data_IF_652063363018
#
_entry.id   IF_652063363018
#
_cell.length_a   1.000
_cell.length_b   1.000
_cell.length_c   1.000
_cell.angle_alpha   90.00
_cell.angle_beta   90.00
_cell.angle_gamma   90.00
#
_symmetry.space_group_name_H-M   'P 1'
#
loop_
_entity.id
_entity.type
_entity.pdbx_description
1 polymer ?
#
# COMPACT_ATOMS: atom_id res chain seq x y z
N UNK A 1 -2.93 6.08 -14.81
CA UNK A 1 -3.04 6.90 -16.29
C UNK A 1 -4.87 6.91 -16.10
N UNK A 2 -5.06 8.47 -16.11
CA UNK A 2 -6.37 8.73 -15.90
C UNK A 2 -6.94 8.85 -17.11
N UNK A 3 -7.99 8.07 -17.40
CA UNK A 3 -8.80 7.92 -18.84
C UNK A 3 -10.03 8.50 -18.34
N UNK A 4 -9.93 9.81 -18.49
CA UNK A 4 -11.89 10.25 -18.47
C UNK A 4 -12.16 10.38 -20.05
N UNK A 5 -12.59 9.61 -20.56
CA UNK A 5 -13.15 9.46 -21.59
C UNK A 5 -14.12 10.70 -22.06
N UNK A 6 -13.50 10.89 -23.37
CA UNK A 6 -14.42 12.08 -24.08
C UNK A 6 -16.04 11.58 -24.06
N UNK A 7 -16.36 12.56 -23.59
CA UNK A 7 -18.01 12.65 -23.66
C UNK A 7 -18.44 12.40 -24.46
N UNK A 8 -18.77 10.64 -24.96
CA UNK A 8 -19.57 10.46 -26.17
C UNK A 8 -21.14 10.70 -25.00
N UNK A 9 -22.03 10.67 -25.65
CA UNK A 9 -23.29 9.71 -25.25
C UNK A 9 -23.51 8.79 -24.29
N UNK A 10 -23.25 8.68 -23.04
CA UNK A 10 -22.91 7.83 -22.24
C UNK A 10 -24.41 6.70 -22.09
N UNK A 11 -24.45 5.91 -22.74
CA UNK A 11 -25.14 5.07 -22.94
C UNK A 11 -25.03 3.90 -21.45
N UNK A 12 -25.89 4.01 -20.77
CA UNK A 12 -25.53 2.81 -19.63
C UNK A 12 -24.61 1.94 -19.82
N UNK A 13 -23.44 1.88 -18.51
CA UNK A 13 -22.23 0.59 -19.38
C UNK A 13 -22.09 -0.19 -18.05
N UNK A 14 -22.45 -1.01 -17.88
CA UNK A 14 -22.23 -2.13 -17.04
C UNK A 14 -20.64 -2.61 -17.57
N UNK A 15 -20.01 -2.53 -17.27
CA UNK A 15 -18.41 -3.42 -16.88
C UNK A 15 -18.05 -4.47 -15.99
N UNK A 16 -18.16 -6.00 -15.79
CA UNK A 16 -17.90 -6.85 -15.28
C UNK A 16 -16.62 -7.54 -15.70
N UNK A 17 -15.55 -7.94 -15.20
CA UNK A 17 -14.08 -8.20 -15.10
C UNK A 17 -14.17 -9.45 -14.36
N UNK A 18 -13.78 -9.90 -14.42
CA UNK A 18 -12.97 -11.28 -13.52
C UNK A 18 -12.05 -11.77 -13.76
N UNK A 19 -11.15 -12.50 -12.85
CA UNK A 19 -9.90 -13.29 -13.33
C UNK A 19 -10.22 -14.44 -12.25
N UNK A 20 -8.99 -15.61 -12.50
CA UNK A 20 -9.15 -16.51 -12.23
C UNK A 20 -7.86 -17.40 -12.04
N UNK A 21 -6.92 -17.49 -11.69
CA UNK A 21 -5.53 -18.19 -11.70
C UNK A 21 -5.33 -19.05 -10.78
N UNK A 22 -4.06 -19.76 -10.56
CA UNK A 22 -3.53 -20.87 -10.10
C UNK A 22 -1.73 -19.76 -10.44
N UNK A 23 -1.22 -18.93 -8.75
CA UNK A 23 -0.04 -18.78 -8.97
C UNK A 23 1.12 -19.75 -7.72
N UNK A 24 1.95 -19.54 -8.77
CA UNK A 24 3.35 -20.31 -7.76
C UNK A 24 3.93 -18.90 -7.35
N UNK A 25 4.24 -19.19 -5.73
CA UNK A 25 5.32 -18.20 -5.37
C UNK A 25 6.89 -19.04 -4.69
N UNK A 26 7.88 -18.56 -5.24
CA UNK A 26 8.62 -19.00 -4.57
C UNK A 26 10.20 -17.84 -3.79
N UNK A 27 9.91 -18.21 -2.88
CA UNK A 27 10.98 -17.77 -2.00
C UNK A 27 12.29 -17.91 -2.02
N UNK A 28 13.54 -17.35 -2.24
CA UNK A 28 14.44 -17.19 -2.64
C UNK A 28 15.44 -16.82 -0.56
N UNK A 29 16.34 -17.40 -0.22
CA UNK A 29 16.51 -16.91 1.40
C UNK A 29 16.59 -17.92 2.35
N UNK A 30 16.37 -17.37 3.66
CA UNK A 30 16.37 -17.76 5.03
C UNK A 30 15.73 -19.31 4.77
N UNK A 31 16.34 -20.47 5.97
CA UNK A 31 15.89 -22.02 5.54
C UNK A 31 14.77 -22.09 6.41
N UNK A 32 14.35 -21.30 7.51
CA UNK A 32 13.35 -21.23 8.68
C UNK A 32 11.75 -21.56 8.63
N UNK A 33 11.47 -20.91 7.18
CA UNK A 33 10.03 -20.73 6.99
C UNK A 33 9.64 -20.62 5.58
N UNK A 34 8.51 -21.81 5.42
CA UNK A 34 8.13 -22.51 4.01
C UNK A 34 8.43 -21.21 3.01
N UNK A 35 8.94 -21.75 1.73
CA UNK A 35 9.51 -20.80 0.75
C UNK A 35 9.22 -20.99 -0.39
N UNK A 36 8.07 -21.76 -0.87
CA UNK A 36 7.11 -21.99 -1.91
C UNK A 36 5.53 -22.48 -1.33
N UNK A 37 5.05 -21.51 -2.33
CA UNK A 37 3.36 -21.29 -1.95
C UNK A 37 2.50 -21.78 -3.32
N UNK A 38 2.10 -21.99 -3.10
CA UNK A 38 0.68 -22.86 -4.39
C UNK A 38 -0.40 -21.76 -4.22
N UNK A 39 -1.17 -20.73 -4.99
CA UNK A 39 -2.40 -20.50 -4.68
C UNK A 39 -3.50 -20.56 -5.68
N UNK A 40 -4.50 -20.67 -5.16
CA UNK A 40 -5.56 -20.14 -6.50
C UNK A 40 -5.88 -18.38 -6.02
N UNK A 41 -5.59 -17.81 -7.00
CA UNK A 41 -5.60 -16.28 -6.76
C UNK A 41 -7.11 -15.96 -7.80
N UNK A 42 -7.91 -15.10 -7.13
CA UNK A 42 -8.91 -14.55 -8.08
C UNK A 42 -8.82 -12.91 -7.78
N UNK A 43 -9.52 -11.89 -8.77
CA UNK A 43 -9.70 -10.55 -8.96
C UNK A 43 -10.81 -10.73 -9.56
N UNK A 44 -11.63 -9.46 -8.50
CA UNK A 44 -13.23 -9.32 -9.28
C UNK A 44 -13.30 -8.02 -9.53
N UNK A 45 -13.88 -7.28 -10.60
CA UNK A 45 -13.88 -6.37 -10.99
C UNK A 45 -15.43 -5.53 -11.47
N UNK A 46 -16.27 -5.41 -10.70
CA UNK A 46 -17.83 -4.76 -11.47
C UNK A 46 -17.81 -3.22 -11.13
N UNK A 47 -18.41 -2.76 -12.19
CA UNK A 47 -18.67 -1.57 -12.32
C UNK A 47 -20.32 -0.87 -12.85
N UNK A 48 -20.94 -0.74 -12.24
CA UNK A 48 -22.67 -0.85 -12.95
C UNK A 48 -22.80 1.07 -13.07
N UNK A 49 -22.82 1.57 -14.60
CA UNK A 49 -23.53 3.19 -14.48
C UNK A 49 -25.10 3.35 -14.94
N UNK A 50 -25.79 2.89 -13.93
CA UNK A 50 -26.97 3.72 -14.30
C UNK A 50 -27.82 4.67 -14.64
N UNK A 51 -28.90 4.64 -14.94
CA UNK A 51 -29.76 6.63 -15.10
C UNK A 51 -29.73 7.04 -13.49
N UNK A 52 -29.89 6.29 -12.54
CA UNK A 52 -30.16 6.70 -10.82
C UNK A 52 -28.59 6.88 -10.20
N UNK A 53 -28.48 5.34 -10.65
CA UNK A 53 -26.97 5.12 -9.63
C UNK A 53 -25.98 4.62 -10.02
N UNK A 54 -24.88 4.76 -9.81
CA UNK A 54 -23.53 4.15 -9.89
C UNK A 54 -23.50 3.17 -8.68
N UNK A 55 -22.91 1.99 -9.09
CA UNK A 55 -22.18 0.78 -8.05
C UNK A 55 -20.77 0.38 -8.56
N UNK A 56 -19.82 0.10 -7.45
CA UNK A 56 -18.85 -0.21 -8.16
C UNK A 56 -18.07 -1.04 -7.02
N UNK A 57 -17.59 -2.31 -7.21
CA UNK A 57 -16.72 -3.00 -6.23
C UNK A 57 -15.70 -3.85 -7.25
N UNK A 58 -14.30 -3.73 -6.04
CA UNK A 58 -13.24 -4.67 -6.52
C UNK A 58 -13.17 -5.41 -5.20
N UNK A 59 -12.56 -7.09 -5.50
CA UNK A 59 -12.41 -7.92 -4.57
C UNK A 59 -10.94 -8.85 -4.99
N UNK A 60 -10.01 -8.81 -4.08
CA UNK A 60 -9.44 -9.93 -4.41
C UNK A 60 -8.91 -11.16 -3.36
N UNK A 61 -8.68 -12.03 -4.02
CA UNK A 61 -8.86 -13.44 -2.89
C UNK A 61 -7.42 -13.94 -3.51
N UNK A 62 -6.62 -14.75 -2.36
CA UNK A 62 -5.40 -15.51 -2.22
C UNK A 62 -5.62 -17.05 -1.53
N UNK A 63 -5.94 -17.82 -2.06
CA UNK A 63 -5.82 -18.90 -1.23
C UNK A 63 -4.88 -20.16 -1.85
N UNK A 64 -3.79 -20.09 -0.50
CA UNK A 64 -3.01 -20.96 -0.43
C UNK A 64 -3.23 -22.69 0.27
N UNK A 65 -3.07 -23.53 -0.82
CA UNK A 65 -2.94 -25.01 -0.97
C UNK A 65 -2.45 -25.47 0.01
N UNK A 66 -1.20 -25.28 0.08
CA UNK A 66 0.11 -25.77 0.70
C UNK A 66 -0.13 -25.20 2.48
N UNK A 67 -0.59 -23.84 2.69
CA UNK A 67 -0.38 -23.10 3.51
C UNK A 67 -1.80 -21.97 4.44
N UNK A 68 -2.79 -22.44 4.83
CA UNK A 68 -4.00 -21.82 4.69
C UNK A 68 -3.75 -20.12 5.46
N UNK A 69 -2.25 -20.33 6.47
CA UNK A 69 -2.29 -18.82 6.84
C UNK A 69 -1.79 -17.82 6.24
N UNK A 70 -1.20 -18.50 4.77
CA UNK A 70 -1.14 -17.47 3.43
C UNK A 70 -2.04 -17.27 2.41
N UNK A 71 -3.52 -17.10 2.90
CA UNK A 71 -4.76 -16.72 2.44
C UNK A 71 -5.49 -15.95 2.80
N UNK A 72 -5.82 -14.75 1.67
CA UNK A 72 -6.80 -13.64 2.14
C UNK A 72 -7.84 -13.35 1.67
N UNK A 73 -8.58 -12.95 1.72
CA UNK A 73 -9.88 -11.74 1.09
C UNK A 73 -9.59 -10.75 1.54
N UNK A 74 -9.83 -9.31 0.31
CA UNK A 74 -9.57 -7.90 0.32
C UNK A 74 -10.86 -7.86 -0.51
N UNK A 75 -11.62 -6.56 0.07
CA UNK A 75 -11.96 -5.92 -0.86
C UNK A 75 -11.76 -4.33 -0.76
N UNK A 76 -10.54 -3.71 -1.50
CA UNK A 76 -9.83 -2.60 -2.04
C UNK A 76 -11.15 -1.56 -1.91
N UNK A 77 -12.33 -1.65 -2.41
CA UNK A 77 -13.21 -0.76 -3.03
C UNK A 77 -14.36 -1.29 -2.98
N UNK A 78 -16.08 -0.82 -2.46
CA UNK A 78 -17.16 -1.01 -3.00
C UNK A 78 -17.69 -0.03 -2.17
N UNK A 79 -18.34 0.23 -3.00
CA UNK A 79 -19.25 1.84 -3.19
C UNK A 79 -20.69 1.70 -3.77
N UNK A 80 -21.55 2.46 -2.91
CA UNK A 80 -22.88 3.22 -4.47
C UNK A 80 -22.90 4.63 -3.94
N UNK A 81 -23.08 4.88 -5.76
CA UNK A 81 -23.23 6.59 -5.68
C UNK A 81 -24.25 6.76 -6.50
N UNK A 82 -24.78 8.39 -6.29
CA UNK A 82 -25.67 8.90 -7.32
C UNK A 82 -24.80 8.92 -8.67
N UNK A 83 -25.62 8.49 -9.90
CA UNK A 83 -25.13 8.57 -10.98
C UNK A 83 -24.11 9.79 -11.67
N UNK A 84 -23.39 9.51 -12.48
CA UNK A 84 -22.82 11.29 -13.25
C UNK A 84 -23.50 11.67 -13.80
N UNK A 85 -24.68 10.94 -14.62
CA UNK A 85 -25.68 11.26 -15.76
C UNK A 85 -26.57 12.17 -15.24
N UNK A 86 -26.74 12.17 -13.89
CA UNK A 86 -27.60 13.48 -13.43
C UNK A 86 -27.25 14.83 -13.14
N UNK A 87 -25.53 14.93 -13.32
CA UNK A 87 -25.31 16.11 -13.12
C UNK A 87 -23.74 16.16 -13.05
N UNK A 88 -23.03 17.40 -12.52
CA UNK A 88 -21.20 17.47 -11.77
C UNK A 88 -21.49 17.34 -10.03
N UNK A 89 -22.60 16.61 -10.00
CA UNK A 89 -22.71 16.70 -8.61
C UNK A 89 -22.76 15.06 -8.15
N UNK A 90 -22.16 14.26 -7.25
CA UNK A 90 -22.26 12.89 -7.20
C UNK A 90 -22.04 12.48 -5.42
N UNK A 91 -23.19 11.93 -4.38
CA UNK A 91 -23.10 11.53 -3.46
C UNK A 91 -22.70 10.09 -3.73
N UNK A 92 -21.31 9.44 -2.72
CA UNK A 92 -20.96 8.00 -2.40
C UNK A 92 -20.92 7.74 -1.33
N UNK A 93 -21.29 6.87 -0.92
CA UNK A 93 -21.16 6.27 -0.02
C UNK A 93 -20.40 4.56 -0.08
N UNK A 94 -19.29 4.11 1.28
CA UNK A 94 -18.80 2.98 1.39
C UNK A 94 -17.69 2.99 1.42
N UNK A 95 -16.84 1.86 0.46
CA UNK A 95 -15.33 2.18 0.51
C UNK A 95 -15.03 2.50 -0.72
N UNK A 96 -13.92 3.81 -0.54
CA UNK A 96 -14.28 4.48 -2.01
C UNK A 96 -12.54 4.48 -2.13
N UNK A 97 -11.57 4.61 -3.30
CA UNK A 97 -10.08 4.47 -3.83
C UNK A 97 -10.35 6.15 -3.78
N UNK A 98 -9.30 6.74 -3.83
CA UNK A 98 -9.32 8.10 -4.38
C UNK A 98 -8.00 8.93 -4.25
N UNK A 99 -7.97 9.33 -5.41
CA UNK A 99 -6.20 9.64 -5.27
C UNK A 99 -6.14 11.39 -4.87
N UNK A 100 -5.53 11.05 -3.49
CA UNK A 100 -5.72 12.65 -2.54
C UNK A 100 -4.45 13.17 -2.95
N UNK A 101 -3.54 13.02 -3.18
CA UNK A 101 -2.21 13.16 -3.22
C UNK A 101 -1.38 12.56 -4.00
N UNK A 102 -0.41 12.93 -5.17
CA UNK A 102 0.51 12.20 -6.05
C UNK A 102 1.46 11.14 -5.59
N UNK A 103 2.11 12.25 -4.65
CA UNK A 103 3.10 11.19 -3.88
C UNK A 103 2.81 10.19 -3.11
N UNK A 104 2.25 10.05 -2.13
CA UNK A 104 0.99 9.34 -1.53
C UNK A 104 0.70 8.01 -2.78
N UNK A 105 0.48 8.54 -3.65
CA UNK A 105 -0.53 7.83 -4.63
C UNK A 105 1.13 6.74 -5.43
N UNK A 106 2.25 7.49 -5.84
CA UNK A 106 2.99 6.84 -6.52
C UNK A 106 3.73 6.07 -5.67
N UNK A 107 4.56 6.23 -4.96
CA UNK A 107 5.25 5.92 -3.71
C UNK A 107 4.54 4.72 -2.43
N UNK A 108 3.34 4.48 -2.82
CA UNK A 108 2.02 3.65 -1.82
C UNK A 108 2.81 4.10 -0.03
N UNK A 109 3.00 5.14 0.01
CA UNK A 109 3.21 5.03 1.68
C UNK A 109 2.10 5.53 2.54
N UNK A 110 0.88 5.31 1.68
CA UNK A 110 -0.52 4.72 2.97
C UNK A 110 -1.09 5.81 3.83
N UNK A 111 -0.26 6.96 3.66
CA UNK A 111 -0.57 8.32 4.69
C UNK A 111 -2.11 8.64 4.16
N UNK A 112 -2.00 9.03 3.00
CA UNK A 112 -4.14 9.21 3.11
C UNK A 112 -5.14 7.65 2.89
N UNK A 113 -4.10 6.88 2.38
CA UNK A 113 -5.41 5.77 2.25
C UNK A 113 -4.58 4.66 2.69
N UNK A 114 -5.65 3.41 3.61
CA UNK A 114 -4.71 2.29 4.31
C UNK A 114 -4.20 2.10 2.64
N UNK A 115 -3.62 0.50 3.51
CA UNK A 115 -2.61 -0.37 2.78
C UNK A 115 -3.17 -1.74 2.98
N UNK A 116 -3.39 -2.38 2.16
CA UNK A 116 -3.77 -4.62 2.41
C UNK A 116 -2.07 -4.69 2.10
N UNK A 117 -1.05 -4.37 3.26
CA UNK A 117 0.23 -5.10 3.38
C UNK A 117 0.68 -6.27 3.53
N UNK A 118 -0.11 -7.34 2.79
CA UNK A 118 0.17 -8.56 2.52
C UNK A 118 1.21 -9.29 2.04
N UNK A 119 1.64 -7.86 0.82
CA UNK A 119 2.81 -7.83 0.24
C UNK A 119 3.51 -6.38 0.92
N UNK A 120 4.93 -6.40 0.87
CA UNK A 120 5.25 -5.33 1.31
C UNK A 120 6.03 -4.05 0.32
N UNK A 121 6.53 -4.85 -0.90
CA UNK A 121 6.30 -4.63 -2.17
C UNK A 121 5.61 -4.04 -3.10
N UNK A 122 4.57 -4.36 -2.81
CA UNK A 122 3.84 -4.08 -3.69
C UNK A 122 2.05 -3.99 -2.65
N UNK A 123 2.36 -3.18 -1.87
CA UNK A 123 0.87 -2.81 -0.89
C UNK A 123 -0.12 -2.76 -1.87
N UNK A 124 -1.01 -3.17 -1.42
CA UNK A 124 -2.43 -2.75 -2.20
C UNK A 124 -3.15 -1.71 -1.29
N UNK A 125 -3.60 -0.34 -2.18
CA UNK A 125 -4.35 0.51 -1.98
C UNK A 125 -5.99 0.17 -1.35
N UNK A 126 -6.00 0.90 -0.62
CA UNK A 126 -7.55 0.51 -0.11
C UNK A 126 -8.24 1.18 0.26
N UNK A 127 -9.77 1.77 -0.33
CA UNK A 127 -10.40 3.09 0.34
C UNK A 127 -10.87 3.59 1.57
N UNK A 128 -11.22 4.54 1.62
CA UNK A 128 -11.75 4.68 3.02
C UNK A 128 -13.17 4.80 2.98
N UNK A 129 -13.55 3.90 3.74
CA UNK A 129 -15.15 3.68 4.17
C UNK A 129 -15.86 4.86 5.03
N UNK A 130 -16.91 5.91 4.49
CA UNK A 130 -17.46 6.48 4.37
C UNK A 130 -18.33 7.23 3.51
N UNK A 131 -19.06 8.58 3.71
CA UNK A 131 -20.01 9.21 2.82
C UNK A 131 -18.52 9.92 1.91
N UNK A 132 -18.82 10.11 0.56
CA UNK A 132 -18.39 11.19 -0.11
C UNK A 132 -19.11 12.21 -1.07
N UNK A 133 -18.50 13.33 -0.99
CA UNK A 133 -19.67 14.12 -1.77
C UNK A 133 -18.62 14.86 -2.94
N UNK A 134 -18.69 14.33 -4.39
CA UNK A 134 -17.91 14.91 -5.73
C UNK A 134 -18.40 15.78 -6.42
N UNK A 135 -18.31 17.03 -6.59
CA UNK A 135 -18.26 18.07 -7.53
C UNK A 135 -17.46 17.89 -8.81
N UNK A 136 -17.77 17.75 -9.78
CA UNK A 136 -16.61 17.76 -11.19
C UNK A 136 -17.22 18.03 -12.12
N UNK A 137 -15.95 18.83 -13.10
CA UNK A 137 -16.41 19.77 -14.24
C UNK A 137 -14.87 19.60 -14.66
N UNK A 138 -15.17 19.53 -16.14
CA UNK A 138 -13.75 19.84 -17.25
C UNK A 138 -12.74 20.85 -16.78
N UNK A 139 -12.74 21.65 -15.53
CA UNK A 139 -11.57 22.30 -15.14
C UNK A 139 -11.53 22.39 -13.60
N UNK A 140 -12.58 21.76 -12.99
CA UNK A 140 -12.45 21.91 -11.62
C UNK A 140 -13.27 20.60 -10.73
N UNK A 141 -12.51 19.98 -9.92
CA UNK A 141 -12.78 18.70 -9.12
C UNK A 141 -13.09 19.39 -7.86
N UNK A 142 -13.94 18.98 -7.07
CA UNK A 142 -13.58 18.87 -5.02
C UNK A 142 -14.47 17.66 -4.71
N UNK A 143 -13.76 17.43 -3.75
CA UNK A 143 -14.05 16.28 -3.09
C UNK A 143 -14.43 16.23 -1.80
N UNK A 144 -15.26 16.00 -1.05
CA UNK A 144 -15.41 16.29 0.53
C UNK A 144 -15.66 14.57 1.28
N UNK A 145 -14.78 14.16 2.25
CA UNK A 145 -15.02 12.66 2.59
C UNK A 145 -15.59 12.92 4.01
N UNK A 146 -16.02 12.16 4.80
CA UNK A 146 -16.73 12.27 6.08
C UNK A 146 -17.06 10.86 6.39
N UNK A 147 -16.76 10.53 7.70
CA UNK A 147 -16.88 8.83 8.16
C UNK A 147 -16.77 8.90 9.68
N UNK A 148 -17.55 8.02 10.34
CA UNK A 148 -17.66 8.00 11.38
C UNK A 148 -17.12 6.43 11.77
N UNK A 149 -16.10 6.02 10.82
CA UNK A 149 -15.99 4.78 11.22
C UNK A 149 -13.89 4.45 10.18
N UNK A 150 -13.47 3.57 11.01
CA UNK A 150 -11.69 3.64 10.40
C UNK A 150 -11.94 2.39 10.45
N UNK A 151 -10.98 1.94 9.39
CA UNK A 151 -10.26 0.77 9.05
C UNK A 151 -8.88 1.19 8.89
N UNK A 152 -8.17 0.40 9.57
CA UNK A 152 -6.61 0.50 9.60
C UNK A 152 -5.92 -0.21 8.70
N UNK A 153 -4.67 -0.18 8.26
CA UNK A 153 -3.88 -0.57 7.20
C UNK A 153 -3.93 -2.51 7.76
N UNK A 154 -3.95 -3.19 7.05
CA UNK A 154 -3.61 -4.30 7.44
C UNK A 154 -2.77 -5.17 6.88
N UNK A 155 -1.91 -6.51 7.41
CA UNK A 155 -1.08 -7.64 6.83
C UNK A 155 -0.91 -8.97 6.86
N UNK A 156 0.17 -9.08 6.83
CA UNK A 156 -0.27 -10.69 7.12
C UNK A 156 -0.72 -10.96 8.32
N UNK A 157 -1.48 -11.88 8.22
CA UNK A 157 -2.35 -13.07 9.48
C UNK A 157 -0.95 -13.56 10.19
N UNK A 158 -1.85 -13.33 11.57
CA UNK A 158 -0.49 -13.68 13.14
C UNK A 158 -1.41 -14.37 13.52
N UNK A 159 -0.34 -15.89 14.13
CA UNK A 159 -1.24 -16.19 14.94
C UNK A 159 -0.40 -16.43 16.08
N UNK A 160 -1.10 -16.51 17.79
CA UNK A 160 -0.50 -16.96 19.12
C UNK A 160 -0.34 -17.87 19.33
N UNK A 161 0.92 -18.61 19.35
CA UNK A 161 1.43 -19.85 19.59
C UNK A 161 2.70 -19.88 20.82
N UNK A 162 1.95 -20.71 22.28
CA UNK A 162 3.08 -20.50 23.44
C UNK A 162 4.12 -19.34 23.87
N UNK A 163 2.86 -18.57 23.64
CA UNK A 163 3.24 -16.98 24.42
C UNK A 163 4.23 -16.26 23.35
N UNK A 164 4.07 -16.63 22.16
CA UNK A 164 4.85 -15.94 21.02
C UNK A 164 3.80 -15.36 19.28
N UNK A 165 4.13 -14.36 18.94
CA UNK A 165 3.52 -13.98 17.44
C UNK A 165 4.35 -14.72 16.63
N UNK A 166 3.67 -15.68 15.83
CA UNK A 166 4.22 -16.62 14.53
C UNK A 166 2.93 -16.33 13.43
N UNK A 167 3.74 -15.85 12.16
CA UNK A 167 2.90 -16.11 10.65
C UNK A 167 3.66 -16.97 9.94
N UNK A 168 3.14 -17.73 9.01
CA UNK A 168 3.39 -18.25 8.07
C UNK A 168 4.00 -17.39 6.96
N UNK A 169 3.78 -15.82 6.78
CA UNK A 169 4.01 -14.80 5.76
C UNK A 169 5.85 -14.56 5.94
N UNK A 170 6.34 -14.50 4.83
CA UNK A 170 7.40 -13.92 4.76
C UNK A 170 7.63 -12.41 5.25
N UNK A 171 6.91 -11.60 5.33
CA UNK A 171 6.55 -10.18 5.13
C UNK A 171 6.38 -9.64 6.85
N UNK A 172 6.20 -10.95 7.30
CA UNK A 172 6.06 -10.80 9.19
C UNK A 172 7.33 -10.99 10.17
N UNK A 173 7.90 -9.89 10.47
CA UNK A 173 8.86 -9.61 11.31
C UNK A 173 8.86 -9.80 12.21
N UNK A 174 9.13 -11.28 12.94
CA UNK A 174 8.99 -11.81 14.48
C UNK A 174 9.44 -10.69 15.48
N UNK A 175 8.93 -10.87 16.71
CA UNK A 175 9.01 -10.11 17.69
C UNK A 175 10.44 -10.90 18.31
N UNK A 176 11.64 -10.20 19.41
CA UNK A 176 12.16 -10.77 19.74
C UNK A 176 11.91 -11.95 20.76
N UNK A 177 12.49 -13.08 20.53
CA UNK A 177 12.03 -14.33 21.73
C UNK A 177 12.64 -14.51 22.99
N UNK A 178 14.03 -13.88 22.82
CA UNK A 178 15.06 -13.68 24.12
C UNK A 178 15.09 -12.61 24.60
N UNK A 179 15.27 -12.11 25.92
CA UNK A 179 16.38 -10.48 26.32
C UNK A 179 17.24 -11.32 27.17
N UNK A 180 18.37 -10.18 27.08
CA UNK A 180 19.38 -10.52 27.93
C UNK A 180 19.58 -9.90 29.22
N UNK A 181 19.71 -10.84 30.49
CA UNK A 181 19.13 -10.05 31.93
C UNK A 181 20.54 -10.31 32.48
N UNK A 182 21.63 -9.23 32.98
CA UNK A 182 22.87 -9.79 33.80
C UNK A 182 23.61 -10.44 32.97
N UNK A 183 23.46 -10.60 31.11
CA UNK A 183 24.61 -11.54 30.77
C UNK A 183 23.13 -12.86 30.56
N UNK A 184 22.28 -12.99 31.06
CA UNK A 184 21.71 -14.49 31.09
C UNK A 184 20.65 -14.11 29.91
N UNK A 185 20.72 -15.12 29.12
CA UNK A 185 19.34 -15.15 28.48
C UNK A 185 18.19 -15.08 28.62
N UNK A 186 16.96 -14.63 28.43
CA UNK A 186 15.44 -15.05 29.40
C UNK A 186 14.56 -14.99 27.99
N UNK A 187 13.82 -16.01 28.02
CA UNK A 187 12.79 -16.25 27.54
C UNK A 187 11.75 -14.64 27.56
N UNK A 188 11.24 -14.51 25.95
CA UNK A 188 10.33 -13.50 26.54
C UNK A 188 9.01 -13.93 26.04
N UNK A 189 7.98 -13.40 26.73
CA UNK A 189 6.08 -14.27 26.91
C UNK A 189 6.04 -12.77 26.32
N UNK A 190 5.10 -12.50 25.46
CA UNK A 190 4.62 -11.36 24.91
C UNK A 190 2.64 -11.69 25.14
N UNK A 191 1.94 -10.53 25.31
CA UNK A 191 0.48 -10.54 25.65
C UNK A 191 0.26 -9.76 24.70
N UNK A 192 -1.00 -9.50 23.78
CA UNK A 192 -1.58 -8.69 22.96
C UNK A 192 -2.91 -8.22 23.67
N UNK A 193 -2.91 -7.24 24.25
CA UNK A 193 -4.14 -6.38 24.71
C UNK A 193 -4.53 -5.85 23.52
N UNK A 194 -5.68 -6.48 22.45
CA UNK A 194 -6.30 -6.20 21.65
C UNK A 194 -7.73 -5.18 22.14
N UNK A 195 -8.02 -3.81 21.98
CA UNK A 195 -9.19 -2.99 22.05
C UNK A 195 -10.29 -3.59 21.53
N UNK A 196 -11.52 -3.75 22.01
CA UNK A 196 -12.90 -4.18 21.13
C UNK A 196 -12.97 -3.53 19.76
N UNK A 197 -12.88 -4.03 18.67
CA UNK A 197 -13.59 -4.24 17.55
C UNK A 197 -13.86 -2.51 17.35
N UNK A 198 -14.77 -2.00 18.11
CA UNK A 198 -15.78 -1.13 18.13
C UNK A 198 -14.66 0.23 18.24
N UNK A 199 -13.81 -0.08 19.39
CA UNK A 199 -12.72 0.89 20.10
C UNK A 199 -11.83 0.99 19.10
N UNK A 200 -11.43 0.40 18.29
CA UNK A 200 -10.29 0.35 17.02
C UNK A 200 -11.10 1.03 15.98
N UNK A 201 -12.28 1.06 15.70
CA UNK A 201 -13.10 1.51 14.18
C UNK A 201 -13.78 2.19 14.43
N UNK A 202 -14.32 3.32 15.70
CA UNK A 202 -15.06 3.97 15.93
C UNK A 202 -14.52 5.42 16.33
N UNK A 203 -13.85 5.76 14.87
CA UNK A 203 -12.93 7.20 15.03
C UNK A 203 -13.00 7.62 14.18
N UNK A 204 -13.98 8.68 13.67
CA UNK A 204 -14.42 9.81 12.85
C UNK A 204 -12.93 10.48 12.19
N UNK A 205 -13.48 11.12 10.47
CA UNK A 205 -12.33 11.68 10.07
C UNK A 205 -13.32 12.68 9.13
N UNK A 206 -12.57 13.63 8.44
CA UNK A 206 -13.12 14.29 7.46
C UNK A 206 -11.66 14.77 6.65
N UNK A 207 -12.39 14.52 5.02
CA UNK A 207 -10.96 15.20 3.89
C UNK A 207 -11.52 15.80 3.32
N UNK A 208 -10.91 16.99 2.59
CA UNK A 208 -11.46 18.04 1.58
C UNK A 208 -10.60 17.64 -0.03
N UNK A 209 -10.74 17.80 -0.74
CA UNK A 209 -9.51 17.70 -2.00
C UNK A 209 -10.39 19.12 -2.89
N UNK A 210 -9.95 19.72 -3.65
CA UNK A 210 -10.37 21.02 -4.56
C UNK A 210 -8.82 20.54 -5.35
N UNK A 211 -9.27 20.37 -7.07
CA UNK A 211 -8.42 20.02 -7.87
C UNK A 211 -8.94 21.38 -9.32
N UNK A 212 -7.65 22.00 -9.82
CA UNK A 212 -7.98 22.66 -10.79
C UNK A 212 -7.49 22.29 -12.01
N UNK A 213 -7.72 22.72 -13.09
CA UNK A 213 -7.20 22.21 -14.27
C UNK A 213 -8.34 20.47 -15.11
N UNK A 214 -7.19 21.00 -16.49
CA UNK A 214 -7.95 20.15 -17.22
C UNK A 214 -7.49 18.37 -17.60
N UNK A 215 -7.79 17.54 -18.37
CA UNK A 215 -7.51 16.22 -18.11
C UNK A 215 -6.03 16.42 -18.88
N UNK A 216 -5.61 17.29 -20.04
CA UNK A 216 -4.42 17.21 -20.60
C UNK A 216 -4.75 18.55 -20.55
N UNK A 217 -2.65 19.13 -20.21
CA UNK A 217 -2.16 20.59 -19.76
C UNK A 217 -1.99 20.64 -18.45
N UNK A 218 -1.90 21.93 -17.79
CA UNK A 218 -1.75 22.49 -16.37
C UNK A 218 -3.00 21.33 -15.47
N UNK A 219 -2.62 21.17 -14.58
CA UNK A 219 -3.49 20.77 -13.39
C UNK A 219 -2.83 21.34 -12.15
N UNK A 220 -3.46 21.80 -10.55
CA UNK A 220 -3.02 21.41 -9.53
C UNK A 220 -4.22 21.29 -8.56
N UNK A 221 -3.35 20.86 -7.52
CA UNK A 221 -5.10 20.18 -6.05
C UNK A 221 -3.88 20.22 -4.77
N UNK A 222 -5.28 20.70 -3.87
CA UNK A 222 -4.75 20.51 -2.65
C UNK A 222 -5.48 19.89 -1.75
N UNK A 223 -5.16 19.25 -0.47
CA UNK A 223 -6.21 18.70 -0.06
C UNK A 223 -6.10 18.68 1.28
N UNK A 224 -6.94 18.81 2.47
CA UNK A 224 -6.73 18.62 3.56
C UNK A 224 -7.48 17.39 4.34
N UNK A 225 -6.96 17.21 5.57
CA UNK A 225 -7.71 15.74 6.26
C UNK A 225 -6.96 16.18 7.64
N UNK A 226 -8.62 15.62 8.39
CA UNK A 226 -8.03 15.27 9.96
C UNK A 226 -9.02 14.03 10.03
N UNK A 227 -7.90 13.02 10.30
CA UNK A 227 -8.33 11.43 10.29
C UNK A 227 -7.34 11.26 11.37
N UNK A 228 -8.23 9.92 11.35
CA UNK A 228 -6.72 8.69 12.28
C UNK A 228 -5.61 8.45 11.41
N UNK A 229 -4.51 7.96 12.24
CA UNK A 229 -3.75 7.28 11.21
C UNK A 229 -4.04 6.04 10.99
N UNK A 230 -3.50 5.28 9.91
CA UNK A 230 -3.94 4.20 8.50
C UNK A 230 -3.44 3.39 9.59
N UNK A 231 -2.13 3.49 9.82
CA UNK A 231 -1.13 2.33 10.65
C UNK A 231 -1.65 2.71 11.88
N UNK A 232 -1.87 1.55 13.07
CA UNK A 232 -1.53 1.53 14.36
C UNK A 232 -0.76 1.33 14.87
N UNK A 233 -0.48 2.45 15.90
CA UNK A 233 0.88 2.76 16.58
C UNK A 233 1.36 1.31 17.33
N UNK A 234 1.68 1.43 18.27
CA UNK A 234 2.03 0.31 19.34
C UNK A 234 2.95 0.95 20.67
N UNK A 235 2.24 0.52 21.52
CA UNK A 235 2.66 0.81 23.05
C UNK A 235 2.90 -0.80 23.88
N UNK A 236 3.87 -0.64 24.66
CA UNK A 236 4.21 -1.82 25.37
C UNK A 236 4.87 -1.55 26.65
N UNK A 237 3.99 -2.32 27.62
CA UNK A 237 4.82 -2.55 29.12
C UNK A 237 6.08 -3.78 29.36
N UNK A 238 6.46 -3.76 30.05
CA UNK A 238 7.87 -5.49 29.99
C UNK A 238 7.76 -5.19 31.91
N UNK A 239 7.29 -6.67 31.97
CA UNK A 239 7.54 -6.81 33.65
C UNK A 239 8.59 -8.34 33.70
N UNK A 240 9.60 -7.93 34.61
CA UNK A 240 9.96 -9.58 35.12
C UNK A 240 9.33 -10.61 36.14
N UNK A 241 9.29 -11.45 35.80
CA UNK A 241 8.41 -12.30 36.58
C UNK A 241 9.76 -13.13 37.28
N UNK A 242 9.97 -13.08 38.40
CA UNK A 242 11.10 -13.81 38.91
C UNK A 242 10.95 -15.39 39.03
N UNK A 243 9.63 -15.94 39.16
CA UNK A 243 9.11 -17.65 39.27
C UNK A 243 9.70 -17.72 38.27
N UNK A 244 8.97 -17.44 37.10
CA UNK A 244 9.25 -18.13 35.68
C UNK A 244 10.42 -17.65 34.95
N UNK A 245 10.96 -16.63 35.52
CA UNK A 245 12.69 -16.37 34.86
C UNK A 245 11.75 -15.97 34.02
N UNK A 246 11.16 -14.96 33.01
CA UNK A 246 10.45 -15.02 31.91
C UNK A 246 10.43 -13.30 32.13
N UNK A 247 10.72 -12.64 30.75
CA UNK A 247 10.05 -11.16 30.72
C UNK A 247 8.67 -11.23 29.97
N UNK A 248 8.15 -10.50 30.46
CA UNK A 248 6.36 -10.67 30.02
C UNK A 248 6.32 -9.14 29.55
N UNK A 249 5.87 -9.56 28.29
CA UNK A 249 5.81 -7.74 27.91
C UNK A 249 3.75 -7.93 27.23
N UNK A 250 3.72 -6.63 27.69
CA UNK A 250 2.16 -6.44 27.05
C UNK A 250 2.28 -5.32 25.99
N UNK A 251 1.28 -5.76 25.24
CA UNK A 251 1.30 -4.86 24.06
C UNK A 251 -0.36 -4.11 23.97
N UNK A 252 -0.08 -3.31 23.37
CA UNK A 252 -1.12 -2.17 23.16
C UNK A 252 -1.48 -1.65 22.14
N UNK A 253 -1.97 -2.08 20.98
CA UNK A 253 -2.58 -1.20 20.05
C UNK A 253 -3.58 -0.31 20.31
N UNK A 254 -2.61 1.40 19.71
CA UNK A 254 -3.59 2.75 19.93
C UNK A 254 -3.63 3.06 18.33
N UNK A 255 -5.06 4.02 18.55
CA UNK A 255 -5.43 4.52 17.36
C UNK A 255 -5.15 6.21 17.61
N UNK A 256 -3.90 7.05 16.78
CA UNK A 256 -3.44 8.34 16.73
C UNK A 256 -4.56 9.02 15.44
N UNK A 257 -4.42 10.63 15.60
CA UNK A 257 -4.98 11.28 14.55
C UNK A 257 -3.83 12.11 14.24
N UNK A 258 -4.13 12.14 13.25
CA UNK A 258 -3.00 13.11 12.14
C UNK A 258 -3.72 14.20 11.15
N UNK A 259 -3.30 15.28 11.07
CA UNK A 259 -3.65 16.35 10.55
C UNK A 259 -2.54 16.52 9.05
N UNK A 260 -3.66 16.18 7.99
CA UNK A 260 -3.01 16.22 6.42
C UNK A 260 -2.98 17.33 5.81
N UNK A 261 -2.11 18.04 5.10
CA UNK A 261 -2.23 18.58 4.11
C UNK A 261 -1.35 18.71 3.15
N UNK A 262 -1.71 18.53 1.39
CA UNK A 262 -1.09 17.53 0.55
C UNK A 262 -1.30 19.07 -0.90
N UNK A 263 0.06 19.68 -1.51
CA UNK A 263 -0.20 20.53 -2.51
C UNK A 263 0.00 19.88 -4.18
N UNK A 264 -0.34 19.64 -5.03
CA UNK A 264 0.49 18.92 -5.98
C UNK A 264 0.09 19.62 -6.91
N UNK A 265 0.78 20.33 -8.19
CA UNK A 265 0.75 20.48 -9.35
C UNK A 265 1.76 19.77 -10.65
N UNK A 266 1.38 19.80 -11.75
CA UNK A 266 1.41 19.23 -12.67
C UNK A 266 1.00 19.67 -14.63
N UNK A 267 2.02 18.80 -15.59
CA UNK A 267 1.22 18.64 -16.93
C UNK A 267 1.41 17.51 -17.10
N UNK A 268 0.20 17.37 -18.34
CA UNK A 268 -0.13 16.35 -18.56
C UNK A 268 0.21 16.49 -20.20
N UNK A 269 1.00 16.08 -20.74
CA UNK A 269 1.05 16.37 -22.53
C UNK A 269 0.93 15.16 -23.24
N UNK A 270 1.01 14.83 -24.51
CA UNK A 270 0.26 13.74 -25.40
C UNK A 270 1.47 13.11 -24.70
N UNK A 271 2.79 13.07 -25.14
CA UNK A 271 4.31 12.16 -24.97
C UNK A 271 5.00 12.06 -23.62
N UNK A 272 4.54 13.16 -23.00
CA UNK A 272 4.90 13.50 -21.60
C UNK A 272 4.48 13.92 -20.72
N UNK A 273 4.58 13.72 -18.94
CA UNK A 273 3.45 14.57 -18.35
C UNK A 273 5.01 14.45 -16.91
N UNK A 274 4.57 15.49 -15.76
CA UNK A 274 5.15 15.40 -15.03
C UNK A 274 4.58 16.66 -14.04
N UNK A 275 5.18 16.18 -12.32
CA UNK A 275 4.23 16.48 -11.28
C UNK A 275 5.29 16.43 -10.07
N UNK A 276 4.73 17.77 -9.46
CA UNK A 276 5.30 17.88 -8.37
C UNK A 276 4.50 17.62 -7.32
N UNK A 277 4.58 17.31 -6.04
CA UNK A 277 3.93 16.64 -5.22
C UNK A 277 4.51 17.26 -3.85
N UNK A 278 3.70 17.61 -2.54
CA UNK A 278 3.87 17.62 -1.12
C UNK A 278 3.36 17.57 -0.55
N UNK A 279 3.76 16.38 0.83
CA UNK A 279 2.83 16.16 1.78
C UNK A 279 3.27 16.32 2.67
N UNK A 280 2.43 17.13 3.74
CA UNK A 280 2.84 17.49 5.37
C UNK A 280 2.15 16.59 5.94
N UNK A 281 2.48 15.63 7.13
CA UNK A 281 1.36 14.92 8.50
C UNK A 281 1.90 15.75 9.63
N UNK A 282 1.41 16.07 10.32
CA UNK A 282 1.36 16.60 11.96
C UNK A 282 0.46 15.81 12.77
N UNK A 283 0.95 14.48 13.12
CA UNK A 283 0.59 13.36 13.94
C UNK A 283 -0.04 14.65 15.23
N UNK A 284 -1.21 13.96 15.61
CA UNK A 284 -1.42 15.04 17.11
C UNK A 284 -1.52 13.42 18.08
N UNK A 285 -0.26 14.25 19.14
CA UNK A 285 -0.07 13.46 20.28
C UNK A 285 -1.42 12.75 21.22
N UNK A 286 -1.71 11.39 21.45
CA UNK A 286 -2.57 10.69 22.35
C UNK A 286 -2.17 11.01 23.98
N UNK A 287 -2.63 10.55 24.74
CA UNK A 287 -2.28 10.37 26.06
C UNK A 287 -1.77 8.73 26.17
N UNK A 288 -0.94 8.74 26.99
CA UNK A 288 -0.56 6.88 27.37
C UNK A 288 -0.67 6.70 28.47
N UNK A 289 -0.47 5.85 29.53
CA UNK A 289 -0.06 5.40 30.81
C UNK A 289 1.32 5.98 30.87
N UNK A 290 1.78 6.45 31.52
CA UNK A 290 3.19 6.74 32.09
C UNK A 290 4.35 5.37 32.46
N UNK A 291 3.41 4.34 32.72
CA UNK A 291 4.17 2.68 32.49
C UNK A 291 4.70 2.59 31.27
N UNK A 292 4.15 2.81 30.18
CA UNK A 292 4.29 2.31 28.66
C UNK A 292 5.78 3.07 28.05
N UNK A 293 6.08 2.39 27.21
CA UNK A 293 7.10 2.71 25.88
C UNK A 293 6.16 2.23 24.90
N UNK A 294 6.01 3.46 24.15
CA UNK A 294 5.11 3.65 23.33
C UNK A 294 5.93 3.87 21.95
N UNK A 295 5.75 3.84 20.90
CA UNK A 295 5.98 4.02 19.25
C UNK A 295 5.81 5.72 19.21
N UNK A 296 6.72 6.74 19.12
CA UNK A 296 6.09 7.63 18.58
C UNK A 296 6.40 8.18 17.33
N UNK A 297 5.31 9.17 17.15
CA UNK A 297 5.45 9.91 15.36
C UNK A 297 5.87 11.04 15.48
N UNK A 298 6.57 11.85 14.67
CA UNK A 298 6.84 13.06 14.39
C UNK A 298 5.84 13.73 13.09
N UNK A 299 6.04 15.44 13.28
CA UNK A 299 5.87 16.02 11.94
C UNK A 299 6.63 15.40 10.40
N UNK A 300 5.77 14.92 9.57
CA UNK A 300 6.36 14.39 8.40
C UNK A 300 6.27 16.01 7.25
N UNK A 301 7.34 16.04 6.22
CA UNK A 301 7.46 16.93 5.13
C UNK A 301 7.91 16.06 4.21
N UNK A 302 6.99 15.62 2.93
CA UNK A 302 7.60 14.81 2.07
C UNK A 302 7.36 15.66 0.90
N UNK A 303 8.55 15.51 -0.09
CA UNK A 303 8.53 15.65 -1.33
C UNK A 303 8.59 15.35 -2.71
N UNK A 304 7.98 15.19 -3.27
CA UNK A 304 8.27 14.51 -4.66
C UNK A 304 7.71 14.95 -6.20
N UNK A 305 8.97 14.49 -7.00
CA UNK A 305 8.34 14.42 -8.27
C UNK A 305 8.92 13.75 -9.19
N UNK A 306 8.03 14.22 -10.57
CA UNK A 306 8.19 12.52 -11.23
C UNK A 306 8.06 12.97 -12.42
N UNK A 307 8.31 12.52 -13.20
CA UNK A 307 8.16 12.81 -15.37
C UNK A 307 7.70 10.97 -15.61
N UNK A 308 6.92 11.16 -16.40
CA UNK A 308 6.46 10.43 -17.14
C UNK A 308 6.65 10.52 -18.59
N UNK A 309 7.44 9.79 -20.00
CA UNK A 309 7.75 9.44 -21.00
C UNK A 309 7.25 8.57 -21.51
N UNK A 310 6.38 8.48 -22.97
CA UNK A 310 5.80 7.43 -23.78
C UNK A 310 7.05 7.88 -24.86
N UNK A 311 7.78 6.74 -25.07
CA UNK A 311 8.65 6.31 -26.05
C UNK A 311 8.55 5.96 -27.18
N UNK A 312 7.63 5.16 -27.16
CA UNK A 312 6.55 4.42 -28.03
C UNK A 312 5.41 4.04 -28.30
N UNK A 313 4.27 4.32 -29.21
CA UNK A 313 3.31 3.44 -29.00
C UNK A 313 2.87 2.65 -30.25
N UNK A 314 2.17 1.50 -29.82
CA UNK A 314 1.27 0.29 -30.47
C UNK A 314 0.30 -0.14 -30.44
N UNK A 315 -0.89 0.13 -31.42
CA UNK A 315 -2.09 -1.01 -31.49
C UNK A 315 -2.96 0.26 -30.25
N UNK A 316 -2.61 1.81 -29.76
CA UNK A 316 -3.00 2.39 -28.76
C UNK A 316 -2.10 2.24 -27.57
N UNK A 317 -1.23 1.29 -27.67
CA UNK A 317 -0.74 1.16 -25.79
C UNK A 317 0.69 1.68 -26.18
N UNK A 318 1.06 2.50 -25.20
CA UNK A 318 2.44 3.13 -25.56
C UNK A 318 4.15 2.28 -23.85
N UNK A 319 4.99 1.95 -24.51
CA UNK A 319 5.79 2.04 -23.64
C UNK A 319 5.70 3.63 -23.15
N UNK A 320 6.33 2.70 -21.69
CA UNK A 320 6.43 4.06 -20.92
C UNK A 320 7.60 4.62 -19.99
N UNK A 321 8.06 5.26 -19.97
CA UNK A 321 9.55 5.54 -18.38
C UNK A 321 8.88 6.83 -17.93
N UNK A 322 9.17 6.11 -16.79
CA UNK A 322 9.01 6.87 -15.60
C UNK A 322 10.28 7.29 -14.61
N UNK A 323 10.25 7.97 -14.00
CA UNK A 323 11.44 8.74 -13.32
C UNK A 323 10.49 9.18 -12.05
N UNK A 324 11.07 9.25 -10.79
CA UNK A 324 10.53 9.89 -10.34
C UNK A 324 11.79 9.95 -9.02
N UNK A 325 11.57 10.82 -7.76
CA UNK A 325 12.24 11.40 -6.59
C UNK A 325 11.69 11.67 -5.61
N UNK A 326 11.79 10.73 -4.38
CA UNK A 326 11.18 11.20 -3.26
C UNK A 326 12.29 11.47 -2.06
N UNK A 327 11.66 12.67 -0.87
CA UNK A 327 12.63 13.20 0.23
C UNK A 327 11.81 13.06 1.44
N UNK A 328 11.79 12.62 1.88
CA UNK A 328 10.75 12.73 3.58
C UNK A 328 11.80 13.64 4.78
N UNK A 329 11.36 14.27 5.07
CA UNK A 329 11.70 14.76 6.83
C UNK A 329 11.16 14.47 7.88
N UNK A 330 11.52 14.01 8.55
CA UNK A 330 10.84 13.48 10.00
C UNK A 330 9.87 12.56 9.60
N UNK A 331 8.77 12.58 10.51
CA UNK A 331 7.41 11.21 10.38
C UNK A 331 7.75 10.29 11.34
N UNK A 332 9.33 9.61 11.66
CA UNK A 332 9.51 9.00 13.18
C UNK A 332 10.27 9.63 14.05
N UNK A 333 9.82 9.20 15.30
CA UNK A 333 10.57 10.25 16.88
C UNK A 333 10.66 8.96 17.42
N UNK A 334 11.54 9.59 18.15
CA UNK A 334 12.34 8.31 19.26
C UNK A 334 11.18 8.20 19.97
N UNK A 335 10.68 6.90 20.16
CA UNK A 335 10.32 6.21 21.49
C UNK A 335 10.07 6.90 22.81
N UNK A 336 9.38 7.16 23.72
CA UNK A 336 8.87 7.52 24.70
C UNK A 336 8.53 6.75 25.64
N UNK A 337 8.96 6.41 27.03
CA UNK A 337 8.65 5.84 28.49
C UNK A 337 9.76 5.12 28.65
N UNK A 338 9.88 3.97 29.59
CA UNK A 338 10.78 3.70 30.86
C UNK A 338 12.18 2.33 30.06
N UNK A 339 11.27 2.44 28.81
CA UNK A 339 12.49 1.34 27.98
C UNK A 339 13.08 1.78 26.51
N UNK A 340 12.41 3.33 26.21
CA UNK A 340 12.98 4.08 25.05
C UNK A 340 14.20 4.22 24.93
N UNK A 341 14.82 3.84 23.54
CA UNK A 341 16.35 4.09 23.77
C UNK A 341 16.84 5.55 23.30
N UNK A 342 17.73 6.04 23.83
CA UNK A 342 17.77 7.62 23.07
C UNK A 342 18.22 7.80 21.66
N UNK A 343 18.81 6.93 21.24
CA UNK A 343 19.14 7.04 19.93
C UNK A 343 17.96 6.42 18.49
N UNK A 344 17.19 5.38 19.02
CA UNK A 344 16.48 4.73 18.05
C UNK A 344 15.06 4.54 18.75
N UNK A 345 14.63 4.28 17.73
CA UNK A 345 13.06 3.63 17.50
C UNK A 345 12.92 1.96 17.55
N UNK A 346 12.64 1.25 18.31
CA UNK A 346 12.50 -0.18 18.27
C UNK A 346 11.12 -0.68 16.87
N UNK A 347 10.36 0.44 16.68
CA UNK A 347 9.06 -0.17 16.02
C UNK A 347 9.71 0.17 14.36
N UNK A 348 8.71 -0.66 13.60
CA UNK A 348 8.54 -0.40 11.94
C UNK A 348 8.88 1.44 12.00
N UNK A 349 9.68 1.88 10.81
CA UNK A 349 9.68 2.63 10.27
C UNK A 349 7.92 3.27 9.59
N UNK A 350 7.67 4.81 9.96
CA UNK A 350 6.67 5.09 9.31
C UNK A 350 6.61 5.27 7.94
N UNK A 351 7.81 5.97 7.19
CA UNK A 351 7.76 6.01 5.81
C UNK A 351 8.87 4.39 5.72
N UNK A 352 8.50 4.21 4.14
CA UNK A 352 9.28 2.46 3.89
C UNK A 352 10.53 3.37 3.39
N UNK A 353 10.25 4.82 2.32
CA UNK A 353 11.14 5.43 1.91
C UNK A 353 11.19 6.38 2.58
N UNK A 354 12.50 6.76 2.53
CA UNK A 354 12.84 8.48 3.07
C UNK A 354 13.63 8.94 1.90
N UNK A 355 14.55 8.96 1.02
CA UNK A 355 15.26 9.49 0.01
C UNK A 355 15.63 8.35 -1.11
N UNK A 356 14.49 8.32 -2.08
CA UNK A 356 14.29 7.35 -2.84
C UNK A 356 14.46 7.62 -4.68
N UNK A 357 15.10 7.06 -5.26
CA UNK A 357 14.69 7.24 -6.71
C UNK A 357 13.94 6.11 -7.20
N UNK A 358 13.02 6.24 -8.04
CA UNK A 358 12.39 5.24 -8.68
C UNK A 358 12.48 5.20 -10.73
N UNK A 359 12.95 4.46 -11.00
CA UNK A 359 13.15 4.24 -12.43
C UNK A 359 11.68 3.31 -12.72
N UNK A 360 10.84 3.41 -13.44
CA UNK A 360 9.97 2.05 -14.06
C UNK A 360 9.68 2.22 -15.32
N UNK A 361 9.89 1.15 -16.10
CA UNK A 361 9.70 0.84 -17.33
C UNK A 361 8.51 0.12 -17.94
N UNK A 362 7.76 0.42 -18.48
CA UNK A 362 6.06 -0.47 -19.08
C UNK A 362 6.47 -0.39 -20.16
N UNK A 363 6.41 -1.89 -20.82
CA UNK A 363 6.85 -1.75 -22.75
C UNK A 363 5.32 -2.90 -22.87
N UNK A 364 5.05 -2.71 -24.08
CA UNK A 364 4.35 -3.69 -24.87
C UNK A 364 4.92 -4.07 -25.90
N UNK A 365 5.63 -5.39 -25.98
CA UNK A 365 7.06 -5.64 -26.87
C UNK A 365 5.97 -5.97 -28.19
N UNK A 366 6.15 -5.43 -29.14
CA UNK A 366 5.45 -5.24 -30.41
C UNK A 366 5.80 -5.95 -31.72
N UNK A 367 7.45 -6.37 -31.39
CA UNK A 367 7.88 -7.09 -32.78
C UNK A 367 7.12 -8.40 -32.50
N UNK A 368 7.46 -8.93 -31.13
CA UNK A 368 6.72 -10.25 -30.55
C UNK A 368 5.44 -10.32 -31.36
N UNK A 369 4.80 -9.21 -30.66
CA UNK A 369 2.98 -9.70 -31.00
C UNK A 369 3.06 -9.76 -32.74
N UNK A 370 3.80 -9.00 -33.34
CA UNK A 370 3.93 -9.14 -35.07
C UNK A 370 4.20 -10.12 -35.36
N UNK A 371 4.83 -11.37 -34.84
CA UNK A 371 4.81 -12.66 -35.71
C UNK A 371 4.35 -13.55 -34.75
N UNK A 372 3.64 -13.22 -33.86
CA UNK A 372 2.36 -13.71 -33.22
C UNK A 372 1.20 -13.25 -33.64
N UNK A 373 0.86 -12.48 -34.33
CA UNK A 373 -0.33 -11.69 -34.98
C UNK A 373 -1.74 -12.51 -34.82
N UNK A 374 -1.49 -13.95 -35.91
CA UNK A 374 -2.04 -14.67 -35.82
C UNK A 374 -2.97 -15.35 -34.69
N UNK A 375 -2.12 -15.32 -33.56
CA UNK A 375 -2.50 -15.73 -31.84
C UNK A 375 -3.31 -14.75 -31.33
N UNK A 376 -3.88 -13.79 -31.80
CA UNK A 376 -4.28 -12.78 -30.75
C UNK A 376 -3.57 -12.40 -29.54
N UNK A 377 -1.76 -12.39 -29.43
CA UNK A 377 -1.04 -12.51 -28.36
C UNK A 377 -0.80 -11.09 -28.06
N UNK A 378 -0.81 -10.68 -26.84
CA UNK A 378 0.25 -9.48 -26.68
C UNK A 378 1.33 -9.83 -24.97
N UNK A 379 2.25 -9.48 -25.27
CA UNK A 379 3.74 -9.61 -24.52
C UNK A 379 3.76 -8.00 -23.55
N UNK A 380 3.09 -7.96 -22.91
CA UNK A 380 3.66 -6.79 -21.98
C UNK A 380 5.22 -7.01 -20.56
N UNK A 381 5.92 -6.08 -20.21
CA UNK A 381 7.28 -6.20 -19.33
C UNK A 381 7.51 -5.25 -18.33
N UNK A 382 6.80 -5.32 -17.27
CA UNK A 382 7.37 -4.40 -16.21
C UNK A 382 8.29 -4.15 -15.32
N UNK A 383 8.84 -3.48 -15.61
CA UNK A 383 10.58 -2.86 -14.62
C UNK A 383 10.75 -1.99 -13.81
N UNK A 384 10.69 -2.21 -12.57
CA UNK A 384 10.43 -0.92 -11.53
C UNK A 384 11.73 -1.29 -10.62
N UNK A 385 13.29 -0.40 -10.58
CA UNK A 385 13.95 -0.29 -9.41
C UNK A 385 13.64 1.05 -8.97
N UNK A 386 13.80 0.85 -7.44
CA UNK A 386 13.79 1.71 -6.28
C UNK A 386 15.22 1.67 -5.39
N UNK A 387 15.51 2.81 -5.38
CA UNK A 387 16.68 2.63 -4.83
C UNK A 387 16.60 3.97 -3.47
N UNK A 388 16.97 3.87 -2.21
CA UNK A 388 16.77 4.77 -1.25
C UNK A 388 18.08 4.94 -0.57
N UNK A 389 18.85 6.15 -0.51
CA UNK A 389 20.22 6.99 -0.13
C UNK A 389 20.28 6.62 1.36
N UNK A 390 19.44 7.07 2.24
CA UNK A 390 18.98 6.99 3.43
C UNK A 390 19.26 5.40 4.26
N UNK A 391 18.78 4.33 3.40
CA UNK A 391 19.02 3.37 4.03
C UNK A 391 19.93 2.24 3.12
N UNK A 392 20.67 2.89 2.45
CA UNK A 392 21.54 2.36 1.65
C UNK A 392 20.88 0.55 0.93
N UNK A 393 19.90 0.72 0.30
CA UNK A 393 19.15 -0.29 -0.33
C UNK A 393 18.28 -0.21 -1.46
N UNK A 394 18.29 -1.07 -2.07
CA UNK A 394 17.12 -1.14 -2.98
C UNK A 394 16.37 -2.20 -3.69
N UNK A 395 15.31 -2.12 -3.93
CA UNK A 395 14.47 -3.32 -4.61
C UNK A 395 14.15 -2.99 -6.11
N UNK A 396 14.26 -4.23 -6.80
CA UNK A 396 14.00 -4.26 -8.20
C UNK A 396 12.84 -5.53 -8.40
N UNK A 397 12.08 -5.24 -9.09
CA UNK A 397 10.62 -5.69 -9.52
C UNK A 397 10.68 -6.14 -10.87
N UNK A 398 10.33 -6.98 -11.58
CA UNK A 398 10.47 -7.12 -13.25
C UNK A 398 9.41 -8.14 -12.79
N UNK A 399 8.42 -7.85 -13.86
CA UNK A 399 7.19 -8.33 -14.54
C UNK A 399 6.73 -8.99 -15.86
N UNK A 400 6.51 -10.32 -16.77
CA UNK A 400 6.47 -10.46 -18.26
C UNK A 400 4.78 -10.98 -17.73
N UNK A 401 4.07 -10.57 -18.61
CA UNK A 401 2.87 -10.76 -18.62
C UNK A 401 2.45 -11.37 -20.21
N UNK A 402 2.07 -12.70 -20.56
CA UNK A 402 1.77 -13.06 -22.11
C UNK A 402 0.81 -13.32 -22.12
N UNK A 403 -0.72 -12.69 -22.51
CA UNK A 403 -1.93 -12.58 -23.12
C UNK A 403 -2.53 -13.70 -24.16
N UNK A 404 -3.36 -14.84 -24.30
CA UNK A 404 -3.32 -15.62 -24.69
C UNK A 404 -4.97 -15.45 -25.15
N UNK A 405 -5.42 -14.96 -26.38
CA UNK A 405 -6.69 -15.13 -26.79
C UNK A 405 -7.70 -14.25 -26.15
N UNK A 406 -6.53 -13.29 -25.21
CA UNK A 406 -7.37 -12.17 -24.29
C UNK A 406 -8.07 -12.74 -22.93
N UNK A 407 -8.07 -14.15 -23.24
CA UNK A 407 -8.87 -14.73 -22.18
C UNK A 407 -7.80 -15.62 -21.12
N UNK A 408 -6.33 -16.23 -21.72
CA UNK A 408 -5.45 -16.41 -20.87
C UNK A 408 -4.22 -15.39 -20.40
N UNK A 409 -3.82 -15.38 -19.38
CA UNK A 409 -2.67 -14.90 -18.99
C UNK A 409 -1.72 -15.70 -18.41
N UNK A 410 -0.50 -15.65 -18.68
CA UNK A 410 0.71 -16.38 -18.56
C UNK A 410 1.42 -14.98 -17.55
N UNK A 411 1.86 -15.24 -16.26
CA UNK A 411 2.63 -14.15 -15.91
C UNK A 411 3.67 -15.09 -14.92
N UNK A 412 4.77 -14.24 -15.17
CA UNK A 412 5.98 -14.90 -14.58
C UNK A 412 6.49 -13.03 -14.04
N UNK A 413 7.10 -13.19 -12.66
CA UNK A 413 7.40 -11.91 -11.58
C UNK A 413 8.43 -12.59 -11.02
N UNK A 414 10.06 -11.51 -10.97
CA UNK A 414 10.87 -11.52 -9.76
C UNK A 414 11.05 -10.11 -9.25
N UNK A 415 10.78 -10.35 -7.40
CA UNK A 415 11.53 -9.39 -7.08
C UNK A 415 12.58 -9.99 -5.89
N UNK A 416 13.45 -8.68 -6.15
CA UNK A 416 14.91 -8.69 -5.71
C UNK A 416 15.62 -7.67 -4.54
N UNK A 417 15.19 -7.33 -3.44
CA UNK A 417 15.37 -6.32 -2.19
C UNK A 417 17.13 -6.89 -1.96
N UNK A 418 18.18 -5.98 -1.93
CA UNK A 418 19.34 -5.57 -1.52
C UNK A 418 19.55 -4.57 -0.40
N UNK A 419 20.57 -4.70 0.27
CA UNK A 419 20.90 -3.76 1.60
C UNK A 419 22.15 -3.73 1.72
N UNK A 420 22.64 -2.77 1.48
CA UNK A 420 24.31 -2.92 1.84
C UNK A 420 24.74 -2.28 3.42
N UNK A 421 23.63 -2.49 3.94
CA UNK A 421 24.05 -2.51 5.73
C UNK A 421 23.90 -3.80 6.16
N UNK A 422 25.55 -3.77 7.33
CA UNK A 422 25.24 -5.17 7.98
C UNK A 422 24.62 -5.34 9.01
N UNK A 423 24.16 -6.75 9.11
CA UNK A 423 22.64 -7.22 9.58
C UNK A 423 22.75 -6.88 11.20
N UNK A 424 23.64 -6.32 11.75
CA UNK A 424 23.28 -6.46 13.18
C UNK A 424 22.84 -5.50 13.76
N UNK A 425 21.89 -4.53 13.29
CA UNK A 425 21.29 -3.79 13.33
C UNK A 425 19.45 -4.58 13.19
N UNK A 426 19.28 -4.70 14.77
CA UNK A 426 17.85 -5.89 15.28
C UNK A 426 17.00 -4.43 14.56
N UNK A 427 16.88 -3.41 14.58
CA UNK A 427 15.96 -1.97 14.50
C UNK A 427 16.20 -1.44 12.93
N UNK A 428 16.52 -2.92 12.00
CA UNK A 428 16.90 -2.66 10.46
C UNK A 428 15.55 -1.62 10.10
N UNK A 429 16.35 -0.90 8.94
CA UNK A 429 15.16 -0.30 8.13
C UNK A 429 14.28 -1.24 7.47
N UNK A 430 13.46 -0.56 6.15
CA UNK A 430 12.44 -1.62 5.46
C UNK A 430 13.68 -2.33 4.46
N UNK A 431 14.62 -2.09 3.92
CA UNK A 431 15.65 -2.96 3.16
C UNK A 431 16.42 -4.08 3.87
N UNK A 432 16.61 -4.00 5.11
CA UNK A 432 17.79 -4.69 5.85
C UNK A 432 16.58 -6.14 6.53
N UNK A 433 15.70 -5.20 7.05
CA UNK A 433 14.23 -6.27 7.53
C UNK A 433 13.70 -7.13 6.39
N UNK A 434 13.76 -6.88 5.28
CA UNK A 434 12.78 -8.03 4.32
C UNK A 434 13.60 -8.50 2.99
N UNK A 435 15.58 -7.94 3.36
CA UNK A 435 16.27 -8.54 2.50
C UNK A 435 16.57 -10.03 2.15
N UNK A 436 16.07 -10.89 2.64
CA UNK A 436 15.65 -12.03 2.66
C UNK A 436 13.87 -12.68 2.30
N UNK A 437 13.83 -11.70 1.36
CA UNK A 437 12.31 -11.78 0.76
C UNK A 437 12.35 -12.11 -0.95
N UNK A 438 13.55 -12.57 -1.25
CA UNK A 438 13.64 -12.38 -2.82
C UNK A 438 13.07 -13.14 -3.26
N UNK A 439 12.06 -13.52 -3.89
CA UNK A 439 11.03 -14.19 -4.52
C UNK A 439 11.21 -14.10 -6.25
N UNK A 440 11.05 -15.55 -6.62
CA UNK A 440 10.09 -15.59 -8.16
C UNK A 440 9.02 -15.73 -8.23
N UNK A 441 7.85 -15.62 -8.80
CA UNK A 441 6.53 -15.84 -9.35
C UNK A 441 5.73 -15.89 -10.29
N UNK A 442 4.72 -17.01 -10.51
CA UNK A 442 4.49 -17.39 -11.55
C UNK A 442 3.07 -18.00 -11.67
N UNK A 443 2.04 -17.87 -13.05
CA UNK A 443 0.99 -18.10 -12.94
C UNK A 443 0.24 -18.22 -13.81
N UNK A 444 -1.05 -18.83 -13.95
CA UNK A 444 -1.54 -19.07 -15.28
C UNK A 444 -3.21 -18.26 -14.94
N UNK A 445 -4.20 -17.24 -15.55
CA UNK A 445 -5.18 -16.43 -15.21
C UNK A 445 -5.64 -16.64 -16.16
N UNK A 446 -7.09 -17.01 -15.82
CA UNK A 446 -8.39 -17.24 -17.05
C UNK A 446 -9.10 -15.64 -16.46
N UNK A 447 -9.14 -15.00 -17.52
CA UNK A 447 -10.24 -13.59 -17.50
C UNK A 447 -11.46 -14.02 -18.35
N UNK A 448 -12.37 -13.60 -17.60
CA UNK A 448 -13.69 -13.65 -18.08
C UNK A 448 -14.77 -12.00 -17.56
#
# INVERSE_FOLDING_TARGET
MWVIQKAEPVLAKTTTEGSLGLEALSYWGDKTRSSFFSALKGDWRGFDQGNLLETGAEVNFLLTVNNTDFSYLEIPESYVSTSSLLGFAQFQIGRKIEIWNKLDDYWALGIWQPRFRWDYIDPQRVGLIGGFFKVNTPHFQFLTFASSSFLPERGANMEYVDGRYVSASRWFSGLPSQARLSGVAVPIQYQLVMPSLGQLTSHPGVSFLARVGRIRGFWSSAAFALKPMNQLLIGYEGTIDLNSQALDVTLHPRVAYHQLYSLDAGYVGEKWGNWISVLRENPIRDITPATWTTQEVSDALALSTGVDLELYKTNGDASKLGLSYLRVFGGNALDNGPFAKASQSTFEPRYPFINAISIKFNTHVPWISSYLKEWSSELAAVVQGIYDFNQQGSIVTAQLKYSFKNSFIVNLGMDVISSDRVSNDSNGDFFNRYRANDRVYGGIVYVF
#
